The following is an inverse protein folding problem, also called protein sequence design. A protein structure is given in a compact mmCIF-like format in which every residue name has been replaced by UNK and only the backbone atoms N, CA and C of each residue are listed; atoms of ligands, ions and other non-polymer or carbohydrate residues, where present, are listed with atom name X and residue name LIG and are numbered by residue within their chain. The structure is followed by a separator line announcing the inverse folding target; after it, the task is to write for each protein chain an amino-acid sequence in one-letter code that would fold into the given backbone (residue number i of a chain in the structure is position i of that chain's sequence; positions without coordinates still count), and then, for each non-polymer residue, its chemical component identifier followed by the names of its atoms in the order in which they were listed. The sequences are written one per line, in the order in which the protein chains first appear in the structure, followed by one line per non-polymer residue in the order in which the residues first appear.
data_IF_231527009561
#
_entry.id   IF_231527009561
#
_cell.length_a   1.000
_cell.length_b   1.000
_cell.length_c   1.000
_cell.angle_alpha   90.00
_cell.angle_beta   90.00
_cell.angle_gamma   90.00
#
_symmetry.space_group_name_H-M   'P 1'
#
loop_
_entity.id
_entity.type
_entity.pdbx_description
1 polymer ?
#
# COMPACT_ATOMS: atom_id res chain seq x y z
N UNK A 1 -32.22 33.76 1.75
CA UNK A 1 -31.29 33.83 0.80
C UNK A 1 -29.66 33.71 1.72
N UNK A 2 -29.52 32.38 1.63
CA UNK A 2 -27.44 32.34 1.74
C UNK A 2 -27.34 30.51 1.55
N UNK A 3 -26.32 30.89 -0.14
CA UNK A 3 -26.04 29.98 -0.57
C UNK A 3 -24.65 29.26 -0.16
N UNK A 4 -24.83 28.52 0.58
CA UNK A 4 -23.90 27.64 1.13
C UNK A 4 -23.48 26.78 0.34
N UNK A 5 -22.21 27.22 -0.63
CA UNK A 5 -21.82 26.53 -1.84
C UNK A 5 -21.00 25.54 -0.72
N UNK A 6 -21.52 24.50 -0.32
CA UNK A 6 -20.62 23.33 -0.07
C UNK A 6 -20.20 22.83 -0.74
N UNK A 7 -18.74 22.84 -1.32
CA UNK A 7 -17.78 22.09 -2.15
C UNK A 7 -18.05 20.44 -1.97
N UNK A 8 -18.26 20.12 -2.66
CA UNK A 8 -17.94 18.64 -2.73
C UNK A 8 -17.01 18.03 -2.75
N UNK A 9 -16.05 18.68 -1.53
CA UNK A 9 -14.56 18.08 -1.71
C UNK A 9 -14.80 17.84 -0.16
N UNK A 10 -16.03 15.88 -0.08
CA UNK A 10 -15.58 15.29 0.84
C UNK A 10 -14.41 15.70 1.55
N UNK A 11 -13.97 16.51 2.85
CA UNK A 11 -12.62 16.59 3.55
C UNK A 11 -12.58 15.36 4.43
N UNK A 12 -11.90 14.42 3.75
CA UNK A 12 -11.16 13.31 4.57
C UNK A 12 -10.50 13.66 6.10
N UNK A 13 -11.15 13.36 6.78
CA UNK A 13 -11.18 13.96 8.33
C UNK A 13 -10.63 12.38 8.55
N UNK A 14 -8.88 12.58 8.69
CA UNK A 14 -8.38 11.58 8.73
C UNK A 14 -8.06 11.09 10.46
N UNK A 15 -8.40 9.99 10.77
CA UNK A 15 -9.19 9.53 11.89
C UNK A 15 -7.87 9.43 13.13
N UNK A 16 -6.84 10.03 12.39
CA UNK A 16 -5.94 10.35 13.67
C UNK A 16 -6.11 10.87 14.42
N UNK A 17 -5.47 10.82 16.01
CA UNK A 17 -5.31 12.29 16.65
C UNK A 17 -4.48 13.13 16.40
N UNK A 18 -3.96 14.60 16.93
CA UNK A 18 -3.57 15.53 16.91
C UNK A 18 -2.45 14.94 16.53
N UNK A 19 -1.77 13.90 17.56
CA UNK A 19 -0.30 13.63 17.96
C UNK A 19 0.31 12.53 16.40
N UNK A 20 -0.70 11.84 16.51
CA UNK A 20 -0.57 10.79 14.99
C UNK A 20 -0.61 11.26 14.05
N UNK A 21 -1.16 12.35 13.40
CA UNK A 21 -1.25 13.10 12.68
C UNK A 21 0.07 14.00 12.76
N UNK A 22 0.05 14.66 13.63
CA UNK A 22 1.47 15.15 13.57
C UNK A 22 2.72 14.30 12.95
N UNK A 23 2.88 13.24 13.56
CA UNK A 23 4.03 12.18 12.99
C UNK A 23 3.74 11.76 11.54
N UNK A 24 2.40 11.79 11.05
CA UNK A 24 1.97 11.58 9.51
C UNK A 24 2.54 12.64 8.73
N UNK A 25 2.47 13.92 8.95
CA UNK A 25 2.78 14.88 8.45
C UNK A 25 4.51 14.81 8.48
N UNK A 26 5.23 15.27 10.06
CA UNK A 26 6.53 14.78 9.77
C UNK A 26 7.29 13.77 8.75
N UNK A 27 6.67 13.05 8.88
CA UNK A 27 6.85 11.37 7.55
C UNK A 27 7.23 12.12 6.36
N UNK A 28 5.86 12.41 5.94
CA UNK A 28 5.49 12.90 4.54
C UNK A 28 6.41 13.90 4.29
N UNK A 29 6.52 14.93 5.46
CA UNK A 29 7.76 16.18 4.72
C UNK A 29 9.25 15.65 5.11
N UNK A 30 9.39 14.70 5.78
CA UNK A 30 11.07 14.09 5.57
C UNK A 30 11.34 12.44 4.34
N UNK A 31 9.99 12.45 3.62
CA UNK A 31 9.90 12.32 1.92
C UNK A 31 9.87 13.11 1.19
N UNK A 32 9.56 14.32 1.42
CA UNK A 32 8.98 15.11 0.36
C UNK A 32 10.31 16.14 0.28
N UNK A 33 11.75 15.65 0.47
CA UNK A 33 12.58 16.83 1.12
C UNK A 33 13.23 17.21 -0.64
N UNK A 34 13.19 18.40 -0.65
CA UNK A 34 13.79 19.69 -1.65
C UNK A 34 14.58 19.41 -2.30
N UNK A 35 14.20 19.11 -3.98
CA UNK A 35 15.38 19.62 -4.58
C UNK A 35 15.05 21.20 -4.26
N UNK A 36 16.42 21.90 -4.62
CA UNK A 36 16.08 23.42 -4.41
C UNK A 36 15.89 24.16 -5.55
N UNK A 37 14.46 24.15 -5.89
CA UNK A 37 14.40 24.66 -6.74
C UNK A 37 12.18 25.32 -6.94
N UNK A 38 12.16 26.32 -6.49
CA UNK A 38 10.98 27.26 -6.62
C UNK A 38 10.02 26.46 -5.60
N UNK A 39 9.67 27.64 -4.57
CA UNK A 39 8.60 27.64 -3.41
C UNK A 39 7.13 27.31 -3.77
N UNK A 40 6.91 26.87 -5.16
CA UNK A 40 5.78 27.44 -5.56
C UNK A 40 5.20 25.85 -6.44
N UNK A 41 5.51 24.68 -6.29
CA UNK A 41 5.29 23.49 -6.48
C UNK A 41 4.48 22.99 -5.41
N UNK A 42 3.81 22.41 -4.95
CA UNK A 42 2.81 21.77 -4.22
C UNK A 42 4.01 20.47 -3.76
N UNK A 43 4.36 20.18 -2.23
CA UNK A 43 4.94 19.04 -1.79
C UNK A 43 4.42 17.65 -1.96
N UNK A 44 5.22 16.74 -2.48
CA UNK A 44 5.02 15.21 -3.24
C UNK A 44 6.53 14.64 -3.02
N UNK A 45 6.09 13.64 -3.22
CA UNK A 45 7.67 12.31 -2.97
C UNK A 45 7.53 11.56 -4.09
N UNK A 46 8.60 10.84 -4.56
CA UNK A 46 8.98 10.21 -5.86
C UNK A 46 8.36 8.66 -5.00
N UNK A 47 8.80 7.80 -5.87
CA UNK A 47 9.17 5.79 -5.83
C UNK A 47 10.60 6.33 -5.01
N UNK A 48 11.54 6.56 -6.13
CA UNK A 48 12.94 6.81 -4.89
C UNK A 48 12.85 7.23 -3.77
N UNK A 49 12.29 8.89 -3.62
CA UNK A 49 12.50 9.03 -1.92
C UNK A 49 11.79 8.25 -1.22
N UNK A 50 10.56 7.65 -1.09
CA UNK A 50 10.40 6.54 -0.86
C UNK A 50 10.97 5.08 -0.74
N UNK A 51 11.90 4.55 -1.48
CA UNK A 51 12.46 3.33 -1.45
C UNK A 51 14.00 4.25 -0.56
N UNK A 52 14.64 5.09 -0.97
CA UNK A 52 15.61 5.58 -0.13
C UNK A 52 15.19 5.50 1.29
N UNK A 53 14.01 6.49 2.10
CA UNK A 53 13.73 6.49 2.89
C UNK A 53 13.66 4.88 4.12
N UNK A 54 13.42 3.83 3.04
CA UNK A 54 12.71 3.12 3.70
C UNK A 54 13.70 1.61 3.51
N UNK A 55 14.65 2.14 2.72
CA UNK A 55 16.45 1.58 2.91
C UNK A 55 15.87 -0.07 2.44
N UNK A 56 16.62 -1.05 3.68
CA UNK A 56 16.73 -2.42 3.19
C UNK A 56 15.40 -2.93 4.62
N UNK A 57 14.76 -1.88 5.45
CA UNK A 57 13.62 -2.32 5.78
C UNK A 57 12.74 -3.38 5.46
N UNK A 58 12.44 -3.50 4.00
CA UNK A 58 11.12 -3.72 3.47
C UNK A 58 11.75 -4.27 2.04
N UNK A 59 11.30 -5.18 1.48
CA UNK A 59 11.64 -5.58 0.14
C UNK A 59 10.94 -4.53 -1.38
N UNK A 60 12.50 -3.71 -1.85
CA UNK A 60 11.78 -3.38 -2.99
C UNK A 60 10.50 -3.49 -3.59
N UNK A 61 10.15 -4.67 -3.67
CA UNK A 61 8.80 -4.79 -4.78
C UNK A 61 7.72 -4.11 -3.86
N UNK A 62 7.67 -4.98 -2.51
CA UNK A 62 6.41 -4.19 -1.32
C UNK A 62 6.72 -2.90 -1.23
N UNK A 63 8.10 -2.25 -1.40
CA UNK A 63 7.81 -0.59 -1.10
C UNK A 63 7.41 -0.23 -2.62
N UNK A 64 7.54 -0.40 -3.98
CA UNK A 64 6.69 0.00 -4.76
C UNK A 64 5.18 -0.10 -5.09
N UNK A 65 5.13 -1.50 -4.41
CA UNK A 65 3.32 -1.60 -4.51
C UNK A 65 2.49 -0.94 -3.53
N UNK A 66 3.22 -0.30 -1.91
CA UNK A 66 2.84 0.39 -1.66
C UNK A 66 2.65 1.71 -1.93
N UNK A 67 3.70 2.19 -2.61
CA UNK A 67 3.63 3.49 -3.30
C UNK A 67 2.93 3.65 -4.53
N UNK A 68 2.62 2.58 -5.50
CA UNK A 68 1.25 2.16 -6.54
C UNK A 68 0.08 2.62 -5.64
N UNK A 69 0.23 1.76 -4.69
CA UNK A 69 -1.14 1.79 -4.21
C UNK A 69 -1.99 3.07 -3.17
N UNK A 70 -0.85 4.01 -3.35
CA UNK A 70 -1.23 5.15 -2.49
C UNK A 70 -1.47 6.24 -3.95
N UNK A 71 -0.57 6.21 -4.57
CA UNK A 71 -0.83 7.24 -6.07
C UNK A 71 -1.85 6.81 -6.77
N UNK A 72 -2.48 5.46 -6.57
CA UNK A 72 -4.13 5.14 -7.00
C UNK A 72 -5.35 5.69 -6.45
N UNK A 73 -5.24 6.24 -4.95
CA UNK A 73 -6.15 6.59 -4.41
C UNK A 73 -6.78 7.76 -4.80
N UNK A 74 -8.30 7.85 -5.21
CA UNK A 74 -8.58 9.24 -5.84
C UNK A 74 -8.84 9.93 -4.46
N UNK A 75 -8.58 10.95 -4.30
CA UNK A 75 -8.95 11.94 -3.91
C UNK A 75 -9.64 13.22 -3.76
N UNK A 76 -9.80 13.55 -5.12
CA UNK A 76 -10.43 14.63 -5.70
C UNK A 76 -11.88 14.36 -6.43
N UNK A 77 -12.66 12.74 -6.96
CA UNK A 77 -12.95 12.28 -7.63
C UNK A 77 -13.33 12.85 -8.97
N UNK A 78 -12.05 13.23 -9.28
CA UNK A 78 -11.74 13.96 -10.98
C UNK A 78 -10.84 12.93 -11.13
N UNK A 79 -11.00 11.36 -11.94
CA UNK A 79 -10.17 11.01 -12.57
C UNK A 79 -9.05 11.23 -13.63
N UNK A 80 -8.40 12.33 -13.12
CA UNK A 80 -7.10 13.15 -13.70
C UNK A 80 -5.85 11.45 -13.55
N UNK A 81 -5.52 11.07 -14.64
CA UNK A 81 -4.58 9.89 -14.54
C UNK A 81 -3.39 10.03 -13.50
N UNK A 82 -3.00 9.00 -12.68
CA UNK A 82 -2.13 8.71 -11.40
C UNK A 82 -0.71 9.55 -11.69
N UNK A 83 -0.75 10.80 -10.85
CA UNK A 83 0.43 11.17 -10.49
C UNK A 83 1.80 10.31 -10.59
N UNK A 84 2.78 11.14 -11.06
CA UNK A 84 3.87 10.29 -10.68
C UNK A 84 4.81 10.42 -9.50
N UNK A 85 4.49 11.21 -8.74
CA UNK A 85 4.39 11.66 -7.36
C UNK A 85 2.88 11.84 -6.26
N UNK A 86 3.63 11.30 -5.12
CA UNK A 86 2.26 11.03 -3.99
C UNK A 86 2.11 12.73 -3.39
N UNK A 87 0.63 13.37 -3.47
CA UNK A 87 0.37 14.53 -2.91
C UNK A 87 0.21 14.15 -1.66
N UNK A 88 0.19 15.25 -0.63
CA UNK A 88 -0.07 14.93 0.95
C UNK A 88 -1.22 14.39 1.48
N UNK A 89 -2.30 15.07 0.62
CA UNK A 89 -3.85 13.86 0.79
C UNK A 89 -3.78 12.54 0.38
N UNK A 90 -3.30 12.20 -0.49
CA UNK A 90 -2.98 10.83 -1.17
C UNK A 90 -2.37 10.46 -0.05
N UNK A 91 -1.31 10.80 0.72
CA UNK A 91 -0.43 9.89 1.78
C UNK A 91 -1.39 10.12 2.70
N UNK A 92 -1.74 11.52 3.46
CA UNK A 92 -2.55 11.01 4.47
C UNK A 92 -4.07 10.26 4.25
N UNK A 93 -4.83 10.53 3.32
CA UNK A 93 -5.45 9.08 3.12
C UNK A 93 -5.57 7.58 3.03
N UNK A 94 -4.40 7.67 2.24
CA UNK A 94 -3.92 6.67 1.98
C UNK A 94 -3.18 5.63 3.37
N UNK A 95 -2.50 6.34 4.71
CA UNK A 95 -2.43 6.07 5.92
C UNK A 95 -3.47 5.76 6.80
N UNK A 96 -4.54 6.91 6.79
CA UNK A 96 -5.48 6.74 7.69
C UNK A 96 -6.42 5.05 7.11
N UNK A 97 -6.56 5.21 6.06
CA UNK A 97 -7.29 3.40 5.56
C UNK A 97 -6.02 3.00 5.95
N UNK A 98 -5.08 2.25 6.09
CA UNK A 98 -4.18 1.86 5.90
C UNK A 98 -3.89 0.99 7.75
N UNK A 99 -4.03 2.26 8.49
CA UNK A 99 -3.80 1.97 10.21
C UNK A 99 -5.26 1.92 10.79
N UNK A 100 -6.09 2.97 10.54
CA UNK A 100 -7.12 3.11 11.30
C UNK A 100 -8.19 2.62 10.29
N UNK A 101 -8.19 2.29 9.30
CA UNK A 101 -9.05 1.77 8.36
C UNK A 101 -9.95 0.68 8.87
N UNK A 102 -11.57 0.26 8.16
CA UNK A 102 -12.41 -0.99 8.35
C UNK A 102 -11.87 -1.62 7.74
N UNK A 103 -12.30 -2.98 7.68
CA UNK A 103 -12.08 -4.06 6.30
C UNK A 103 -12.22 -3.60 5.34
N UNK A 104 -13.53 -2.86 5.05
CA UNK A 104 -13.48 -2.39 3.51
C UNK A 104 -12.28 -1.61 2.59
N UNK A 105 -12.26 -0.50 3.95
CA UNK A 105 -11.12 0.32 3.59
C UNK A 105 -9.77 -0.08 3.38
N UNK A 106 -9.25 -1.01 4.20
CA UNK A 106 -7.72 -1.90 4.01
C UNK A 106 -8.25 -2.58 3.05
N UNK A 107 -8.95 -3.09 2.49
CA UNK A 107 -9.08 -3.97 1.43
C UNK A 107 -8.91 -2.96 -0.26
N UNK A 108 -9.75 -1.93 0.16
CA UNK A 108 -9.36 -1.19 -1.04
C UNK A 108 -7.96 -0.76 -1.46
N UNK A 109 -7.39 -0.71 -0.46
CA UNK A 109 -6.01 0.10 -0.25
C UNK A 109 -4.95 -1.50 -0.66
N UNK A 110 -5.67 -2.70 -0.45
CA UNK A 110 -4.73 -4.06 -1.14
C UNK A 110 -4.73 -3.81 -2.17
N UNK A 111 -6.45 -3.66 -2.43
CA UNK A 111 -6.77 -4.14 -4.29
C UNK A 111 -6.21 -2.84 -4.95
N UNK A 112 -5.49 -1.48 -4.50
CA UNK A 112 -4.97 -0.76 -5.50
C UNK A 112 -3.35 -1.33 -5.37
N UNK A 113 -2.67 -1.71 -4.42
CA UNK A 113 -1.74 -2.77 -4.25
C UNK A 113 -1.76 -3.73 -5.44
N UNK A 114 -2.51 -4.62 -5.76
CA UNK A 114 -2.17 -5.66 -6.71
C UNK A 114 -2.72 -5.25 -7.76
N UNK A 115 -4.34 -4.15 -8.52
CA UNK A 115 -4.05 -3.91 -9.60
C UNK A 115 -4.03 -2.90 -9.99
N UNK A 116 -3.22 -3.01 -10.91
CA UNK A 116 -2.44 -1.29 -12.16
C UNK A 116 -4.04 -1.10 -12.65
N UNK A 117 -4.79 -1.65 -12.81
CA UNK A 117 -6.24 -1.55 -13.62
C UNK A 117 -7.40 -1.76 -12.86
N UNK A 118 -8.20 -0.70 -13.15
CA UNK A 118 -9.52 -0.98 -12.08
C UNK A 118 -10.41 -2.28 -12.81
N UNK A 119 -9.87 -3.38 -13.82
CA UNK A 119 -10.26 -4.29 -14.16
C UNK A 119 -10.30 -5.57 -12.70
N UNK A 120 -10.78 -6.69 -12.84
CA UNK A 120 -11.28 -7.52 -11.96
C UNK A 120 -9.99 -8.01 -12.31
N UNK A 121 -9.00 -7.72 -10.64
CA UNK A 121 -8.33 -8.77 -10.10
C UNK A 121 -8.35 -10.33 -10.27
N UNK A 122 -7.31 -10.93 -11.23
CA UNK A 122 -6.60 -12.28 -11.18
C UNK A 122 -6.59 -13.22 -9.86
N UNK A 123 -6.97 -14.44 -9.87
CA UNK A 123 -6.22 -15.33 -8.85
C UNK A 123 -5.21 -15.36 -8.25
N UNK A 124 -4.18 -15.16 -9.41
CA UNK A 124 -2.96 -15.12 -9.77
C UNK A 124 -1.89 -14.16 -9.12
N UNK A 125 -2.89 -12.78 -9.73
CA UNK A 125 -1.91 -11.83 -8.80
C UNK A 125 -2.17 -11.33 -7.56
N UNK A 126 -3.38 -11.84 -7.03
CA UNK A 126 -3.73 -12.47 -5.41
C UNK A 126 -2.66 -12.85 -5.10
N UNK A 127 -2.28 -14.30 -5.69
CA UNK A 127 -1.40 -15.09 -5.11
C UNK A 127 0.08 -14.63 -5.14
N UNK A 128 0.51 -13.82 -5.94
CA UNK A 128 1.72 -12.95 -6.02
C UNK A 128 1.85 -11.94 -5.19
N UNK A 129 1.03 -11.18 -5.01
CA UNK A 129 0.84 -10.28 -3.82
C UNK A 129 1.11 -11.10 -2.35
N UNK A 130 0.14 -12.28 -2.00
CA UNK A 130 0.18 -12.93 -0.76
C UNK A 130 1.85 -13.69 -0.83
N UNK A 131 2.04 -14.07 -1.90
CA UNK A 131 3.94 -14.39 -1.60
C UNK A 131 4.76 -13.42 -1.58
N UNK A 132 4.49 -12.50 -2.03
CA UNK A 132 5.24 -11.04 -1.49
C UNK A 132 4.70 -10.06 -0.41
N UNK A 133 4.10 -10.18 0.30
CA UNK A 133 3.57 -10.06 1.42
C UNK A 133 4.37 -11.04 2.45
N UNK A 134 3.88 -12.42 2.70
CA UNK A 134 4.56 -13.42 3.41
C UNK A 134 5.79 -13.14 3.58
N UNK A 135 6.66 -13.15 2.33
CA UNK A 135 7.78 -12.65 1.82
C UNK A 135 8.77 -11.27 2.32
N UNK A 136 7.82 -10.24 2.65
CA UNK A 136 8.34 -9.14 3.12
C UNK A 136 7.99 -9.36 4.79
N UNK A 137 7.01 -9.83 5.50
CA UNK A 137 6.76 -9.83 7.08
C UNK A 137 8.38 -10.83 7.25
N UNK A 138 8.64 -12.32 6.44
CA UNK A 138 9.76 -13.10 6.98
C UNK A 138 10.62 -11.48 6.97
N UNK A 139 10.92 -11.11 6.06
CA UNK A 139 11.87 -10.36 5.74
C UNK A 139 12.24 -8.96 6.75
N UNK A 140 10.94 -8.53 7.07
CA UNK A 140 11.13 -7.47 8.09
C UNK A 140 11.40 -7.56 9.57
N UNK A 141 10.83 -8.99 9.91
CA UNK A 141 11.34 -9.74 11.22
C UNK A 141 12.35 -10.40 11.50
N UNK A 142 13.29 -10.83 10.24
CA UNK A 142 14.73 -10.78 10.33
C UNK A 142 15.46 -9.58 10.22
N UNK A 143 14.88 -8.86 9.37
CA UNK A 143 15.84 -7.25 9.65
C UNK A 143 15.89 -7.07 11.27
N UNK A 144 14.33 -6.72 12.01
CA UNK A 144 14.35 -6.27 12.96
C UNK A 144 14.95 -6.94 13.97
N UNK A 145 15.67 -8.09 13.85
CA UNK A 145 16.13 -9.22 14.47
C UNK A 145 15.20 -9.73 15.69
N UNK A 146 14.10 -9.84 14.96
CA UNK A 146 12.96 -10.33 16.37
C UNK A 146 12.42 -11.47 16.40
N UNK A 147 13.48 -12.36 15.56
CA UNK A 147 13.08 -13.50 15.28
C UNK A 147 13.85 -14.86 16.64
N UNK A 148 15.00 -14.10 17.35
CA UNK A 148 15.63 -14.05 18.39
C UNK A 148 15.91 -15.82 18.50
N UNK A 149 16.72 -16.20 17.22
CA UNK A 149 17.38 -17.54 17.07
C UNK A 149 16.42 -18.68 16.80
N UNK A 150 15.51 -18.04 15.85
CA UNK A 150 14.63 -19.04 14.84
C UNK A 150 15.61 -18.79 13.29
N UNK A 151 16.59 -19.66 13.08
CA UNK A 151 17.59 -20.06 12.25
C UNK A 151 16.71 -20.32 10.93
N UNK A 152 16.76 -19.32 9.92
CA UNK A 152 16.06 -20.42 8.96
C UNK A 152 17.12 -21.24 8.12
N UNK A 153 16.55 -22.45 8.21
CA UNK A 153 17.29 -23.61 7.37
C UNK A 153 16.14 -23.13 6.10
N UNK A 154 17.12 -23.39 5.22
CA UNK A 154 16.86 -23.67 3.62
C UNK A 154 17.06 -24.83 3.39
N UNK A 155 15.95 -25.63 3.38
CA UNK A 155 15.58 -26.83 2.47
C UNK A 155 16.31 -26.48 1.03
N UNK A 156 16.91 -26.96 0.16
CA UNK A 156 17.24 -27.31 -1.07
C UNK A 156 16.23 -28.01 -1.76
N UNK A 157 15.43 -27.11 -2.93
CA UNK A 157 14.56 -28.26 -4.01
C UNK A 157 13.50 -27.96 -3.94
N UNK A 158 12.34 -27.70 -2.77
CA UNK A 158 11.31 -27.81 -2.59
C UNK A 158 10.83 -25.87 -2.73
N UNK A 159 9.48 -26.09 -3.44
CA UNK A 159 9.14 -24.63 -3.18
C UNK A 159 9.43 -23.81 -2.21
N UNK A 160 9.68 -22.68 -2.45
CA UNK A 160 9.89 -21.48 -0.89
C UNK A 160 8.48 -21.56 0.14
N UNK A 161 8.92 -21.83 1.16
CA UNK A 161 7.82 -21.82 2.15
C UNK A 161 6.98 -20.69 2.20
N UNK A 162 7.69 -19.87 2.01
CA UNK A 162 6.95 -18.53 1.52
C UNK A 162 5.41 -18.59 0.13
N UNK A 163 6.08 -19.31 -0.64
CA UNK A 163 5.05 -20.19 -1.88
C UNK A 163 3.93 -21.06 -1.26
N UNK A 164 4.85 -22.03 -0.44
CA UNK A 164 3.34 -22.71 0.55
C UNK A 164 2.39 -22.24 1.27
N UNK A 165 2.92 -21.23 1.97
CA UNK A 165 2.31 -20.54 3.23
C UNK A 165 1.20 -19.24 2.70
N UNK A 166 1.91 -19.10 1.19
CA UNK A 166 0.96 -17.95 0.20
C UNK A 166 -0.18 -19.09 -0.17
N UNK A 167 0.24 -20.06 -1.29
CA UNK A 167 -0.74 -20.87 -1.62
C UNK A 167 -2.12 -21.61 -0.55
N UNK A 168 -1.18 -21.84 0.65
CA UNK A 168 -2.90 -22.27 2.09
C UNK A 168 -3.34 -21.25 2.72
N UNK A 169 -2.65 -19.81 2.20
CA UNK A 169 -3.44 -18.62 3.09
C UNK A 169 -4.68 -18.00 1.26
N UNK A 170 -4.35 -18.71 -0.04
CA UNK A 170 -5.34 -17.94 -0.89
C UNK A 170 -6.09 -19.78 -0.95
N UNK A 171 -6.02 -21.06 -0.53
CA UNK A 171 -6.93 -22.00 -0.21
C UNK A 171 -7.93 -21.49 0.72
N UNK A 172 -7.57 -20.95 1.56
CA UNK A 172 -8.84 -20.27 2.57
C UNK A 172 -9.85 -19.25 1.26
N UNK A 173 -9.43 -18.50 0.93
CA UNK A 173 -10.26 -17.64 -0.19
C UNK A 173 -11.51 -18.59 -0.70
N UNK A 174 -11.85 -18.75 -0.67
CA UNK A 174 -13.94 -19.33 -0.96
C UNK A 174 -13.49 -18.09 -2.29
N UNK A 175 -12.57 -18.46 -3.64
CA UNK A 175 -12.60 -17.72 -5.04
C UNK A 175 -13.83 -18.37 -5.43
N UNK A 176 -15.42 -17.72 -5.83
CA UNK A 176 -16.13 -18.17 -6.57
C UNK A 176 -15.95 -18.19 -7.91
N UNK A 177 -15.04 -19.68 -7.64
CA UNK A 177 -14.87 -20.55 -9.13
C UNK A 177 -16.20 -20.57 -10.28
N UNK A 178 -16.47 -19.79 -11.17
CA UNK A 178 -17.39 -20.01 -12.55
C UNK A 178 -17.92 -21.67 -11.97
N UNK A 179 -18.73 -22.06 -11.75
CA UNK A 179 -19.51 -23.31 -12.17
C UNK A 179 -18.86 -23.72 -13.90
N UNK A 180 -18.01 -24.08 -13.57
CA UNK A 180 -17.96 -25.32 -14.92
C UNK A 180 -19.52 -25.97 -15.38
N UNK A 181 -20.16 -25.35 -16.73
CA UNK A 181 -21.13 -25.78 -17.40
C UNK A 181 -20.12 -27.28 -17.81
N UNK A 182 -20.60 -28.55 -17.13
CA UNK A 182 -20.96 -29.50 -17.88
C UNK A 182 -21.75 -29.88 -19.01
N UNK A 183 -21.00 -29.82 -19.60
CA UNK A 183 -21.62 -30.46 -21.00
C UNK A 183 -22.70 -29.79 -22.04
#
# INVERSE_FOLDING_TARGET
MGNSKSHPGQSFSSRFLPEEQAEIDRLFDSLSSEELGSSTSPRSFSLQALKSHVGEALPAEMVTRLFEGMRRVDVTGKTKGPSERISREQFTVSMSHLLKGNAEEKSLVIWKMISATESPVKAREVQKFTEDLVGSVAHVLNYRQELRGWTQKQAPGSLSRVQVLAAQLCSEMKLQGKRRKSE
#
